data_IF_755777758361
#
_entry.id   IF_755777758361
#
_cell.length_a   1.000
_cell.length_b   1.000
_cell.length_c   1.000
_cell.angle_alpha   90.00
_cell.angle_beta   90.00
_cell.angle_gamma   90.00
#
_symmetry.space_group_name_H-M   'P 1'
#
loop_
_entity.id
_entity.type
_entity.pdbx_description
1 polymer ?
#
# COMPACT_ATOMS: atom_id res chain seq x y z
N UNK A 1 -17.49 31.67 -7.15
CA UNK A 1 -17.94 29.46 -7.19
C UNK A 1 -16.86 29.00 -7.10
N UNK A 2 -16.73 27.82 -6.31
CA UNK A 2 -15.31 27.07 -6.50
C UNK A 2 -15.06 26.07 -7.47
N UNK A 3 -14.58 25.88 -8.46
CA UNK A 3 -15.24 24.19 -9.17
C UNK A 3 -14.66 23.47 -8.52
N UNK A 4 -15.52 21.95 -8.51
CA UNK A 4 -14.70 21.33 -7.94
C UNK A 4 -13.58 20.60 -8.94
N UNK A 5 -12.31 20.11 -7.73
CA UNK A 5 -11.30 19.23 -8.02
C UNK A 5 -11.77 18.21 -8.76
N UNK A 6 -12.85 17.63 -8.98
CA UNK A 6 -13.26 16.40 -9.78
C UNK A 6 -13.88 16.98 -11.42
N UNK A 7 -13.72 17.93 -11.87
CA UNK A 7 -14.27 19.15 -12.76
C UNK A 7 -13.12 19.23 -13.52
N UNK A 8 -12.27 20.03 -12.53
CA UNK A 8 -10.43 20.55 -12.89
C UNK A 8 -10.42 19.79 -13.84
N UNK A 9 -9.87 20.22 -14.91
CA UNK A 9 -8.94 19.71 -15.85
C UNK A 9 -7.97 20.30 -15.45
N UNK A 10 -7.33 19.44 -14.92
CA UNK A 10 -5.45 19.33 -14.40
C UNK A 10 -4.97 19.72 -15.90
N UNK A 11 -3.96 20.27 -16.19
CA UNK A 11 -3.68 20.60 -17.26
C UNK A 11 -2.53 19.50 -17.08
N UNK A 12 -2.79 18.90 -18.35
CA UNK A 12 -2.23 17.66 -19.03
C UNK A 12 -0.29 17.87 -19.07
N UNK A 13 0.64 17.32 -17.92
CA UNK A 13 1.74 17.42 -18.11
C UNK A 13 2.25 16.30 -18.86
N UNK A 14 1.79 16.28 -20.79
CA UNK A 14 1.87 15.33 -21.47
C UNK A 14 3.69 15.33 -21.60
N UNK A 15 4.49 15.92 -20.97
CA UNK A 15 5.95 15.69 -20.87
C UNK A 15 6.09 16.08 -19.85
N UNK A 16 7.57 15.14 -19.95
CA UNK A 16 8.28 15.22 -18.63
C UNK A 16 9.42 15.63 -18.69
N UNK A 17 10.04 16.18 -17.89
CA UNK A 17 11.33 17.00 -17.15
C UNK A 17 12.44 16.65 -18.98
N UNK A 18 12.95 15.39 -18.68
CA UNK A 18 13.27 14.92 -19.85
C UNK A 18 13.33 14.88 -21.48
N UNK A 19 11.77 15.19 -21.64
CA UNK A 19 11.38 15.52 -23.08
C UNK A 19 10.21 14.40 -23.71
N UNK A 20 10.02 13.62 -22.59
CA UNK A 20 9.60 12.77 -22.71
C UNK A 20 7.84 12.72 -22.66
N UNK A 21 6.99 12.11 -23.75
CA UNK A 21 5.73 12.28 -24.33
C UNK A 21 4.71 11.16 -23.67
N UNK A 22 3.90 11.27 -22.26
CA UNK A 22 3.59 9.90 -21.88
C UNK A 22 2.51 9.72 -22.97
N UNK A 23 2.52 8.40 -23.30
CA UNK A 23 1.96 7.72 -24.45
C UNK A 23 0.76 7.61 -23.97
N UNK A 24 -0.02 8.10 -25.13
CA UNK A 24 -1.39 8.54 -25.21
C UNK A 24 -2.67 7.30 -25.62
N UNK A 25 -2.18 5.98 -26.44
CA UNK A 25 -2.04 4.72 -26.61
C UNK A 25 -2.72 3.81 -25.66
N UNK A 26 -3.76 3.06 -25.93
CA UNK A 26 -4.34 2.39 -24.56
C UNK A 26 -3.29 0.95 -25.14
N UNK A 27 -2.61 0.70 -25.77
CA UNK A 27 -1.44 -0.16 -26.18
C UNK A 27 -1.16 -1.25 -24.71
N UNK A 28 -0.57 -0.73 -23.96
CA UNK A 28 -0.97 -0.69 -22.43
C UNK A 28 -1.82 -1.65 -21.45
N UNK A 29 -2.88 -1.45 -21.92
CA UNK A 29 -4.29 -2.26 -21.47
C UNK A 29 -4.27 -3.23 -21.71
N UNK A 30 -3.58 -3.63 -23.27
CA UNK A 30 -4.10 -4.99 -24.01
C UNK A 30 -3.05 -6.23 -23.22
N UNK A 31 -1.92 -5.62 -22.63
CA UNK A 31 -0.89 -6.47 -22.00
C UNK A 31 -1.83 -6.56 -20.64
N UNK A 32 -1.65 -6.00 -20.09
CA UNK A 32 -3.05 -5.73 -18.55
C UNK A 32 -3.77 -6.89 -19.14
N UNK A 33 -4.79 -6.61 -20.38
CA UNK A 33 -5.76 -7.99 -20.59
C UNK A 33 -5.32 -9.44 -20.51
N UNK A 34 -4.21 -9.51 -21.21
CA UNK A 34 -3.67 -10.62 -21.71
C UNK A 34 -3.43 -10.93 -19.95
N UNK A 35 -2.44 -10.12 -19.18
CA UNK A 35 -1.97 -10.78 -18.30
C UNK A 35 -2.90 -10.69 -16.68
N UNK A 36 -4.14 -10.10 -17.14
CA UNK A 36 -4.91 -10.40 -16.15
C UNK A 36 -5.53 -11.65 -15.72
N UNK A 37 -5.70 -12.67 -16.16
CA UNK A 37 -6.05 -14.09 -15.68
C UNK A 37 -4.85 -14.66 -14.97
N UNK A 38 -3.45 -14.26 -15.08
CA UNK A 38 -2.40 -14.82 -14.77
C UNK A 38 -2.43 -13.86 -13.12
N UNK A 39 -2.35 -12.57 -13.04
CA UNK A 39 -2.63 -11.85 -12.39
C UNK A 39 -3.35 -12.36 -10.95
N UNK A 40 -4.74 -12.86 -11.21
CA UNK A 40 -5.86 -12.87 -10.73
C UNK A 40 -5.65 -14.15 -10.09
N UNK A 41 -5.00 -15.29 -11.05
CA UNK A 41 -4.92 -16.34 -10.08
C UNK A 41 -4.03 -16.39 -9.25
N UNK A 42 -2.66 -15.21 -9.23
CA UNK A 42 -1.30 -14.80 -8.62
C UNK A 42 -2.21 -14.61 -7.51
N UNK A 43 -3.13 -13.81 -7.26
CA UNK A 43 -3.98 -13.23 -6.05
C UNK A 43 -4.35 -14.04 -4.92
N UNK A 44 -4.83 -15.15 -6.02
CA UNK A 44 -5.35 -16.14 -5.17
C UNK A 44 -4.30 -17.27 -3.87
N UNK A 45 -3.13 -16.68 -4.09
CA UNK A 45 -1.82 -17.75 -2.95
C UNK A 45 -2.28 -16.71 -1.74
N UNK A 46 -2.69 -15.14 -1.50
CA UNK A 46 -2.68 -14.68 -0.83
C UNK A 46 -3.99 -14.90 -0.02
N UNK A 47 -4.24 -15.45 1.47
CA UNK A 47 -5.78 -15.77 1.90
C UNK A 47 -6.83 -14.18 2.32
N UNK A 48 -7.30 -13.94 1.72
CA UNK A 48 -8.16 -12.67 2.58
C UNK A 48 -7.50 -12.51 4.33
N UNK A 49 -7.54 -10.86 4.62
CA UNK A 49 -7.12 -11.01 5.79
C UNK A 49 -8.39 -11.64 6.77
N UNK A 50 -8.20 -12.23 8.14
CA UNK A 50 -9.15 -12.44 9.11
C UNK A 50 -9.82 -11.50 9.94
N UNK A 51 -8.90 -10.22 9.92
CA UNK A 51 -9.89 -9.27 10.65
C UNK A 51 -8.98 -8.06 10.03
N UNK A 52 -9.89 -7.25 10.68
CA UNK A 52 -9.55 -5.48 10.42
C UNK A 52 -7.83 -5.27 11.24
N UNK A 53 -7.47 -5.85 11.84
CA UNK A 53 -5.83 -5.84 12.33
C UNK A 53 -4.89 -6.60 11.30
N UNK A 54 -5.10 -7.43 10.33
CA UNK A 54 -4.43 -8.08 8.85
C UNK A 54 -4.84 -7.27 7.90
N UNK A 55 -5.47 -6.71 7.75
CA UNK A 55 -5.54 -5.92 6.40
C UNK A 55 -3.93 -4.88 6.23
N UNK A 56 -4.38 -4.78 5.14
CA UNK A 56 -3.38 -3.34 4.25
C UNK A 56 -2.82 -1.98 5.11
N UNK A 57 -2.33 -1.57 5.09
CA UNK A 57 -2.31 0.15 5.80
C UNK A 57 -1.14 0.25 6.17
N UNK A 58 -1.32 1.44 7.43
CA UNK A 58 -0.10 1.69 7.94
C UNK A 58 -0.28 1.00 9.78
N UNK A 59 0.62 0.05 10.08
CA UNK A 59 1.07 -0.43 11.69
C UNK A 59 1.84 0.06 12.43
N UNK A 60 2.18 0.53 13.75
CA UNK A 60 2.93 0.53 14.18
C UNK A 60 3.64 -0.32 14.54
N UNK A 61 5.29 -0.24 14.33
CA UNK A 61 6.03 1.42 14.64
C UNK A 61 6.37 2.23 13.17
N UNK A 62 6.08 1.37 12.62
CA UNK A 62 6.31 2.30 11.10
C UNK A 62 6.19 1.50 9.60
N UNK A 63 5.39 0.30 9.95
CA UNK A 63 4.86 -0.46 8.85
C UNK A 63 4.11 -0.24 8.10
N UNK A 64 4.36 -0.69 6.67
CA UNK A 64 3.32 -0.26 5.53
C UNK A 64 3.00 -1.86 5.03
N UNK A 65 1.75 -2.42 5.31
CA UNK A 65 1.28 -3.98 4.47
C UNK A 65 0.66 -3.59 3.03
N UNK A 66 0.90 -3.95 2.34
CA UNK A 66 0.12 -4.30 1.04
C UNK A 66 -0.16 -5.51 0.52
N UNK A 67 -1.31 -6.11 0.18
CA UNK A 67 -2.07 -7.45 -0.40
C UNK A 67 -1.39 -7.28 -1.98
N UNK A 68 -0.31 -7.59 -2.26
CA UNK A 68 0.09 -7.77 -3.73
C UNK A 68 -0.71 -9.13 -4.60
N UNK A 69 -0.60 -9.59 -5.18
CA UNK A 69 -1.11 -10.68 -6.12
C UNK A 69 0.02 -11.34 -5.69
N UNK A 70 1.44 -11.67 -5.40
CA UNK A 70 2.31 -12.72 -4.98
C UNK A 70 2.44 -12.79 -3.81
N UNK A 71 2.54 -12.17 -2.81
CA UNK A 71 3.00 -12.04 -1.38
C UNK A 71 2.20 -11.35 -0.39
N UNK A 72 2.20 -11.07 1.00
CA UNK A 72 2.24 -10.35 1.13
C UNK A 72 3.12 -9.50 2.04
N UNK A 73 3.02 -8.44 1.15
CA UNK A 73 4.23 -7.41 1.28
C UNK A 73 4.21 -6.35 2.90
N UNK A 74 5.42 -6.52 3.02
CA UNK A 74 5.06 -5.14 4.15
C UNK A 74 6.51 -4.15 4.14
N UNK A 75 6.40 -3.28 4.05
CA UNK A 75 8.02 -2.26 4.90
C UNK A 75 7.72 -1.61 5.36
N UNK A 76 8.69 -1.46 6.17
CA UNK A 76 9.31 -1.29 7.41
C UNK A 76 10.55 -0.63 7.12
N UNK A 77 10.23 0.71 7.84
CA UNK A 77 11.41 2.09 7.96
C UNK A 77 11.65 1.49 9.28
N UNK A 78 12.98 1.46 9.64
CA UNK A 78 13.55 1.32 10.83
C UNK A 78 14.71 2.83 11.01
N UNK A 79 14.45 3.33 11.87
CA UNK A 79 15.94 4.48 12.52
C UNK A 79 16.82 3.68 12.60
N UNK A 80 17.88 4.31 12.47
CA UNK A 80 19.24 4.20 12.76
C UNK A 80 20.25 4.73 13.33
N UNK A 81 20.14 5.89 12.73
CA UNK A 81 20.68 7.19 13.28
C UNK A 81 19.60 8.04 13.04
N UNK A 82 19.63 9.91 13.28
CA UNK A 82 18.77 10.58 13.34
C UNK A 82 18.24 11.22 11.61
N UNK A 83 19.45 10.99 11.17
CA UNK A 83 19.36 10.94 9.66
C UNK A 83 19.51 9.92 8.78
N UNK A 84 19.63 8.79 9.41
CA UNK A 84 19.82 7.26 8.50
C UNK A 84 18.67 6.65 8.81
N UNK A 85 17.90 5.78 8.12
CA UNK A 85 16.33 4.97 7.94
C UNK A 85 17.14 3.96 7.36
N UNK A 86 16.72 3.23 7.83
CA UNK A 86 16.79 1.69 7.18
C UNK A 86 15.50 0.97 6.98
N UNK A 87 15.35 0.96 5.41
CA UNK A 87 14.09 0.71 4.75
C UNK A 87 13.90 -1.08 5.01
N UNK A 88 13.43 -2.05 5.47
CA UNK A 88 12.86 -3.30 5.08
C UNK A 88 11.92 -3.58 4.50
N UNK A 89 12.13 -4.81 3.66
CA UNK A 89 11.33 -5.09 3.01
C UNK A 89 10.79 -6.67 3.46
N UNK A 90 9.54 -7.21 3.50
CA UNK A 90 9.06 -8.25 4.00
C UNK A 90 8.36 -9.12 2.79
N UNK A 91 8.40 -10.16 2.22
CA UNK A 91 7.67 -10.86 1.42
C UNK A 91 7.65 -12.54 2.27
N UNK A 92 6.19 -11.96 2.79
CA UNK A 92 5.46 -13.00 3.34
C UNK A 92 4.64 -14.33 1.72
N UNK A 93 5.47 -15.54 2.07
CA UNK A 93 4.42 -16.41 1.35
C UNK A 93 3.63 -17.18 1.58
N UNK A 94 2.89 -18.12 1.23
CA UNK A 94 2.29 -19.95 2.08
C UNK A 94 2.59 -20.42 1.02
N UNK A 95 3.73 -21.16 0.80
CA UNK A 95 4.00 -22.38 0.17
C UNK A 95 3.79 -23.41 0.48
N UNK A 96 2.55 -24.56 -0.46
CA UNK A 96 2.16 -25.18 0.17
C UNK A 96 2.89 -26.84 0.41
N UNK A 97 3.91 -26.86 -0.65
CA UNK A 97 4.87 -27.65 -0.57
C UNK A 97 6.39 -27.50 -0.96
N UNK A 98 7.61 -28.07 -0.77
CA UNK A 98 9.00 -27.62 -1.56
C UNK A 98 9.10 -27.25 -2.71
N UNK A 99 8.66 -27.79 -3.59
CA UNK A 99 8.32 -27.29 -5.19
C UNK A 99 8.00 -25.73 -4.83
N UNK A 100 6.97 -25.44 -4.39
CA UNK A 100 6.51 -24.37 -4.29
C UNK A 100 7.46 -23.02 -3.38
N UNK A 101 7.90 -23.64 -2.28
CA UNK A 101 8.52 -23.10 -2.16
C UNK A 101 10.03 -22.94 -2.73
N UNK A 102 10.69 -23.68 -3.49
CA UNK A 102 11.59 -22.86 -4.48
C UNK A 102 11.30 -22.51 -5.30
N UNK A 103 10.24 -22.46 -5.75
CA UNK A 103 9.77 -21.84 -6.81
C UNK A 103 9.53 -19.96 -6.57
N UNK A 104 9.05 -20.14 -5.30
CA UNK A 104 9.07 -18.79 -4.44
C UNK A 104 10.06 -18.09 -4.31
N UNK A 105 11.52 -18.64 -4.19
CA UNK A 105 12.64 -18.35 -3.92
C UNK A 105 12.83 -17.72 -4.97
N UNK A 106 13.11 -18.88 -5.94
CA UNK A 106 13.85 -17.95 -7.48
C UNK A 106 13.14 -17.26 -7.93
N UNK A 107 11.33 -16.76 -8.24
CA UNK A 107 10.72 -15.84 -8.46
C UNK A 107 11.07 -14.57 -7.72
N UNK A 108 11.53 -14.49 -6.62
CA UNK A 108 11.94 -13.81 -5.21
C UNK A 108 13.65 -13.14 -6.37
N UNK A 109 14.57 -13.65 -6.33
CA UNK A 109 15.57 -13.70 -6.79
C UNK A 109 15.96 -13.07 -7.98
N UNK A 110 14.67 -13.43 -8.87
CA UNK A 110 14.43 -12.80 -10.39
C UNK A 110 13.63 -12.00 -11.04
N UNK A 111 12.61 -11.98 -10.29
CA UNK A 111 11.77 -11.05 -10.50
C UNK A 111 11.12 -10.05 -9.51
N UNK A 112 10.79 -10.46 -8.42
CA UNK A 112 10.14 -10.00 -7.66
C UNK A 112 10.93 -8.50 -7.30
N UNK A 113 12.19 -9.21 -6.95
CA UNK A 113 13.43 -8.31 -6.18
C UNK A 113 13.32 -6.97 -7.10
N UNK A 114 13.56 -7.75 -8.54
CA UNK A 114 13.73 -6.29 -9.70
C UNK A 114 12.86 -5.70 -9.28
N UNK A 115 11.37 -6.05 -9.51
CA UNK A 115 10.03 -4.84 -9.63
C UNK A 115 9.89 -4.61 -8.51
N UNK A 116 9.96 -4.78 -7.20
CA UNK A 116 9.46 -3.86 -5.98
C UNK A 116 11.24 -3.40 -5.15
N UNK A 117 11.86 -3.73 -5.07
CA UNK A 117 13.55 -3.05 -5.08
C UNK A 117 13.50 -2.05 -5.62
N UNK A 118 13.80 -2.98 -7.13
CA UNK A 118 15.21 -1.91 -7.76
C UNK A 118 14.33 -0.66 -8.61
N UNK A 119 13.11 -1.44 -9.55
CA UNK A 119 12.19 -0.36 -9.94
C UNK A 119 10.97 0.34 -9.42
N UNK A 120 10.49 -0.18 -8.41
CA UNK A 120 9.53 0.82 -7.57
C UNK A 120 9.73 1.58 -6.85
N UNK A 121 10.93 0.74 -5.80
CA UNK A 121 11.04 1.22 -4.23
C UNK A 121 12.33 1.91 -5.13
N UNK A 122 13.14 2.52 -5.65
CA UNK A 122 14.16 3.47 -6.33
C UNK A 122 13.27 4.78 -6.55
N UNK A 123 12.36 4.69 -7.57
CA UNK A 123 11.35 5.72 -7.72
C UNK A 123 10.93 6.37 -6.45
N UNK A 124 10.46 5.69 -5.34
CA UNK A 124 10.00 6.28 -4.06
C UNK A 124 11.05 6.65 -3.26
N UNK A 125 12.47 5.94 -3.50
CA UNK A 125 13.29 6.77 -2.82
C UNK A 125 13.71 7.85 -3.30
N UNK A 126 13.90 7.93 -4.42
CA UNK A 126 14.36 9.36 -5.32
C UNK A 126 13.15 10.38 -4.74
N UNK A 127 11.91 10.50 -4.41
CA UNK A 127 10.69 10.97 -3.90
C UNK A 127 11.16 11.14 -2.36
N UNK A 128 11.97 10.39 -1.78
CA UNK A 128 11.67 10.62 -0.15
C UNK A 128 13.45 11.32 -0.14
N UNK A 129 14.04 11.44 -0.88
CA UNK A 129 15.74 11.75 -0.51
C UNK A 129 15.04 13.48 -0.69
N UNK A 130 14.44 13.74 -1.66
CA UNK A 130 14.28 14.74 -1.63
C UNK A 130 13.25 15.76 -1.08
N UNK A 131 12.14 15.05 0.27
CA UNK A 131 11.71 15.43 0.83
C UNK A 131 12.25 16.48 1.87
N UNK A 132 11.25 17.56 1.81
CA UNK A 132 12.44 18.95 3.23
C UNK A 132 11.18 18.72 4.15
N UNK A 133 11.38 18.38 5.29
CA UNK A 133 11.04 18.36 6.82
C UNK A 133 11.33 19.73 7.82
N UNK A 134 11.85 20.63 7.00
CA UNK A 134 12.60 21.81 7.50
C UNK A 134 11.88 23.01 7.57
N UNK A 135 10.62 22.68 6.25
CA UNK A 135 9.96 23.61 6.31
C UNK A 135 8.50 23.45 6.51
N UNK A 136 7.79 24.21 6.86
CA UNK A 136 6.19 24.27 6.93
C UNK A 136 5.70 23.48 5.70
N UNK A 137 4.79 22.32 5.92
CA UNK A 137 4.19 21.74 4.94
C UNK A 137 2.81 21.94 4.70
N UNK A 138 2.22 22.18 3.54
CA UNK A 138 0.63 22.58 3.04
C UNK A 138 -0.18 21.31 2.91
N UNK A 139 -0.86 20.73 3.57
CA UNK A 139 -1.28 19.56 3.66
C UNK A 139 -2.55 19.77 3.03
N UNK A 140 -3.21 19.20 2.07
CA UNK A 140 -4.52 18.90 1.25
C UNK A 140 -5.54 18.01 1.94
N UNK A 141 -6.85 17.86 1.64
CA UNK A 141 -7.70 16.96 1.99
C UNK A 141 -7.27 15.40 1.80
N UNK A 142 -5.94 14.97 0.74
CA UNK A 142 -5.34 13.75 0.19
C UNK A 142 -4.07 13.36 1.40
N UNK A 143 -4.25 14.18 2.26
CA UNK A 143 -2.63 13.98 3.03
C UNK A 143 -3.60 13.55 4.45
N UNK A 144 -5.32 13.14 4.62
CA UNK A 144 -5.74 12.81 5.69
C UNK A 144 -5.11 11.67 6.57
N UNK A 145 -4.63 10.80 5.20
CA UNK A 145 -4.31 9.44 6.04
C UNK A 145 -2.79 9.75 6.85
N UNK A 146 -2.25 10.80 6.20
CA UNK A 146 -0.82 11.21 7.11
C UNK A 146 -1.42 11.29 7.90
N UNK A 147 -2.31 12.61 8.40
CA UNK A 147 -2.24 13.11 9.46
C UNK A 147 -2.43 12.33 10.96
N UNK A 148 -3.37 11.42 10.16
CA UNK A 148 -4.10 9.99 11.30
C UNK A 148 -2.76 9.51 11.97
N UNK A 149 -2.04 9.10 11.04
CA UNK A 149 -1.00 8.37 10.82
C UNK A 149 0.01 8.87 12.19
N UNK A 150 0.08 10.23 12.12
CA UNK A 150 1.15 10.90 12.48
C UNK A 150 0.82 11.14 14.27
N UNK A 151 -0.72 11.67 14.34
CA UNK A 151 -1.15 11.62 15.28
C UNK A 151 -1.32 10.20 16.08
N UNK A 152 -1.33 9.15 15.57
CA UNK A 152 -1.50 7.47 15.75
C UNK A 152 0.00 7.67 16.93
N UNK A 153 1.17 7.87 15.92
CA UNK A 153 2.70 7.19 16.27
C UNK A 153 2.71 8.32 17.50
N UNK A 154 2.60 9.53 17.33
CA UNK A 154 2.92 10.60 18.30
C UNK A 154 2.21 10.04 19.88
N UNK A 155 0.85 9.88 19.77
CA UNK A 155 -0.30 9.30 20.89
C UNK A 155 0.58 8.03 21.71
N UNK A 156 0.99 7.35 20.75
CA UNK A 156 1.58 6.25 20.90
C UNK A 156 2.87 6.12 21.85
N UNK A 157 3.97 6.86 21.39
CA UNK A 157 4.93 7.30 21.53
C UNK A 157 5.21 7.78 22.91
N UNK A 158 4.26 8.88 22.91
CA UNK A 158 4.42 9.74 24.61
C UNK A 158 3.93 9.24 25.59
N UNK A 159 2.44 8.59 25.16
CA UNK A 159 1.61 8.03 26.06
C UNK A 159 1.58 6.35 26.05
N UNK A 160 2.90 5.78 25.79
CA UNK A 160 2.68 4.17 25.92
C UNK A 160 1.90 3.48 24.91
N UNK A 161 1.60 2.17 24.71
CA UNK A 161 1.02 1.43 24.41
C UNK A 161 -0.57 1.47 24.02
N UNK A 162 -0.71 1.84 25.96
CA UNK A 162 -2.38 1.80 26.33
C UNK A 162 -2.57 3.54 26.24
N UNK A 163 -1.41 3.97 26.12
CA UNK A 163 -2.11 5.86 25.44
C UNK A 163 -3.90 5.52 24.75
N UNK A 164 -4.53 6.52 25.33
CA UNK A 164 -5.59 6.57 24.39
C UNK A 164 -5.65 7.27 23.17
N UNK A 165 -5.94 6.74 22.15
CA UNK A 165 -6.31 7.25 20.94
C UNK A 165 -7.16 7.58 20.28
N UNK A 166 -7.91 8.30 20.05
CA UNK A 166 -9.08 9.40 19.87
C UNK A 166 -9.36 8.69 18.05
N UNK A 167 -10.18 7.73 18.16
CA UNK A 167 -10.09 7.23 16.23
C UNK A 167 -11.58 7.65 16.41
N UNK A 168 -11.96 8.47 15.65
CA UNK A 168 -13.54 8.76 15.65
C UNK A 168 -13.95 7.85 13.77
N UNK A 169 -14.27 7.14 14.07
CA UNK A 169 -14.97 6.41 13.01
C UNK A 169 -16.68 7.08 12.47
N UNK A 170 -16.48 7.59 11.89
CA UNK A 170 -18.68 7.41 11.53
C UNK A 170 -19.59 7.17 12.48
N UNK A 171 -19.20 5.60 12.80
CA UNK A 171 -20.16 4.83 13.17
C UNK A 171 -19.61 4.39 15.17
N UNK A 172 -18.55 5.52 15.21
CA UNK A 172 -18.06 4.98 16.89
C UNK A 172 -17.81 3.84 17.31
N UNK A 173 -17.30 3.15 16.49
CA UNK A 173 -16.98 1.69 16.78
C UNK A 173 -15.64 1.60 17.23
N UNK A 174 -15.66 0.68 18.47
CA UNK A 174 -13.75 0.30 18.71
C UNK A 174 -12.81 -0.05 17.27
N UNK A 175 -11.63 0.09 17.45
CA UNK A 175 -10.97 0.09 16.15
C UNK A 175 -10.95 -1.25 15.61
N UNK A 176 -10.97 -2.81 16.83
CA UNK A 176 -11.08 -3.93 16.94
C UNK A 176 -12.60 -4.75 16.56
N UNK A 177 -13.39 -3.96 16.58
CA UNK A 177 -14.84 -3.82 16.39
C UNK A 177 -15.48 -3.14 14.73
N UNK A 178 -13.95 -2.46 14.34
CA UNK A 178 -14.58 -1.99 12.79
C UNK A 178 -14.87 -3.23 12.02
N UNK A 179 -15.81 -3.94 10.91
CA UNK A 179 -16.23 -4.26 9.93
C UNK A 179 -15.09 -4.85 9.22
N UNK A 180 -14.66 -5.80 8.79
CA UNK A 180 -13.71 -6.13 8.13
C UNK A 180 -13.85 -5.63 6.66
N UNK A 181 -15.37 -5.29 6.15
CA UNK A 181 -16.01 -4.66 5.23
C UNK A 181 -15.58 -3.32 4.61
N UNK A 182 -15.32 -2.50 5.74
CA UNK A 182 -15.24 -1.18 5.92
C UNK A 182 -13.31 -0.58 5.31
N UNK A 183 -12.30 -1.67 5.99
CA UNK A 183 -10.96 -1.50 5.59
C UNK A 183 -10.10 -2.60 4.77
N UNK A 184 -10.95 -3.63 4.35
CA UNK A 184 -10.28 -4.66 3.32
C UNK A 184 -11.50 -4.91 1.70
N UNK A 185 -11.06 -3.92 1.05
CA UNK A 185 -11.37 -4.25 -0.44
C UNK A 185 -11.04 -5.82 -0.96
N UNK A 186 -10.49 -5.96 -0.47
CA UNK A 186 -9.64 -7.15 -0.88
C UNK A 186 -11.15 -8.44 -0.41
N UNK A 187 -11.37 -8.60 0.76
CA UNK A 187 -12.36 -9.10 1.51
C UNK A 187 -13.82 -8.90 0.87
N UNK A 188 -13.97 -7.47 0.38
CA UNK A 188 -15.79 -7.22 -0.43
C UNK A 188 -14.83 -8.18 -1.47
N UNK A 189 -14.12 -7.74 -2.67
CA UNK A 189 -13.59 -8.48 -3.64
C UNK A 189 -14.40 -10.05 -3.40
N UNK A 190 -13.87 -10.76 -2.95
CA UNK A 190 -14.13 -11.90 -2.47
C UNK A 190 -15.70 -12.88 -1.98
N UNK A 191 -16.15 -12.00 -1.18
CA UNK A 191 -17.05 -11.90 -0.92
C UNK A 191 -18.25 -11.36 -2.27
N UNK A 192 -18.00 -10.37 -2.59
CA UNK A 192 -18.63 -10.58 -4.21
C UNK A 192 -18.32 -11.83 -5.50
N UNK A 193 -17.77 -12.38 -5.25
CA UNK A 193 -17.21 -13.93 -6.00
C UNK A 193 -17.74 -15.07 -5.32
N UNK A 194 -18.17 -14.90 -4.25
CA UNK A 194 -18.66 -16.17 -3.71
C UNK A 194 -20.21 -15.94 -4.23
N UNK A 195 -20.51 -17.46 -4.49
CA UNK A 195 -21.92 -17.74 -4.88
C UNK A 195 -22.51 -17.94 -4.27
N UNK A 196 -23.49 -17.05 -4.55
CA UNK A 196 -24.89 -16.34 -3.68
C UNK A 196 -25.37 -17.56 -3.68
N UNK A 197 -25.57 -18.13 -2.60
CA UNK A 197 -26.85 -19.29 -1.80
C UNK A 197 -27.75 -19.18 -2.39
N UNK A 198 -28.66 -19.90 -2.77
CA UNK A 198 -29.70 -19.72 -3.68
C UNK A 198 -30.54 -20.53 -2.26
#
# INVERSE_FOLDING_TARGET
MAESNYMRRSPRPDLYPNGWKWPKTNYRRFFTWITKPLAERARRNIPPPQSAKWCGGHHLPGMFRAEFGGDLYTRMCVPVEEHLTRVWYYHCTRPKNAGRRLWDRLMYATLRRWIIEYNFSRRDEAAMVNQRYDTPEKLSGTDAEVIQWRKLVVTKHYGGREAPFEYRNPDDLAPDAVPIERVSVRYLQEQARAPRAR
#
